data_IF_238495252229
#
_entry.id   IF_238495252229
#
_cell.length_a   1.000
_cell.length_b   1.000
_cell.length_c   1.000
_cell.angle_alpha   90.00
_cell.angle_beta   90.00
_cell.angle_gamma   90.00
#
_symmetry.space_group_name_H-M   'P 1'
#
loop_
_entity.id
_entity.type
_entity.pdbx_description
1 polymer ?
#
# COMPACT_ATOMS: atom_id res chain seq x y z
N UNK A 1 19.48 -9.38 -13.11
CA UNK A 1 18.66 -10.05 -12.38
C UNK A 1 17.61 -10.59 -12.98
N UNK A 2 16.65 -11.60 -13.66
CA UNK A 2 15.70 -12.02 -13.89
C UNK A 2 14.74 -12.49 -13.04
N UNK A 3 13.47 -12.29 -12.68
CA UNK A 3 12.76 -12.55 -11.61
C UNK A 3 11.62 -12.91 -11.41
N UNK A 4 11.18 -14.34 -11.65
CA UNK A 4 10.40 -15.03 -11.68
C UNK A 4 9.53 -15.45 -10.09
N UNK A 5 8.02 -15.74 -10.67
CA UNK A 5 7.32 -16.17 -9.81
C UNK A 5 6.46 -17.52 -10.43
N UNK A 6 6.35 -18.47 -10.01
CA UNK A 6 6.12 -19.44 -10.93
C UNK A 6 6.64 -19.65 -12.43
N UNK A 7 5.90 -19.91 -13.20
CA UNK A 7 6.44 -19.91 -14.51
C UNK A 7 6.44 -18.44 -15.52
N UNK A 8 6.70 -17.55 -14.47
CA UNK A 8 6.00 -16.11 -14.73
C UNK A 8 7.22 -15.14 -14.87
N UNK A 9 7.50 -14.39 -15.81
CA UNK A 9 8.53 -13.39 -15.27
C UNK A 9 8.02 -12.08 -14.77
N UNK A 10 8.46 -11.57 -13.99
CA UNK A 10 7.90 -10.00 -13.35
C UNK A 10 9.32 -9.18 -14.05
N UNK A 11 8.51 -8.33 -14.66
CA UNK A 11 9.42 -7.35 -15.54
C UNK A 11 9.24 -5.67 -14.84
N UNK A 12 8.84 -5.33 -14.08
CA UNK A 12 8.24 -4.44 -12.97
C UNK A 12 7.90 -4.67 -11.66
N UNK A 13 8.15 -3.86 -10.65
CA UNK A 13 7.84 -4.03 -9.32
C UNK A 13 6.39 -4.26 -9.06
N UNK A 14 5.04 -3.84 -10.00
CA UNK A 14 4.14 -3.95 -10.05
C UNK A 14 3.86 -5.55 -10.15
N UNK A 15 4.26 -6.01 -11.52
CA UNK A 15 3.87 -7.47 -12.47
C UNK A 15 4.44 -8.84 -10.94
N UNK A 16 5.37 -8.12 -10.18
CA UNK A 16 5.76 -8.83 -9.46
C UNK A 16 4.75 -8.97 -7.81
N UNK A 17 4.20 -7.89 -7.32
CA UNK A 17 3.43 -7.46 -6.74
C UNK A 17 2.02 -8.41 -6.85
N UNK A 18 1.51 -8.36 -8.27
CA UNK A 18 0.54 -8.96 -8.78
C UNK A 18 0.76 -10.63 -8.97
N UNK A 19 2.09 -10.95 -9.09
CA UNK A 19 2.32 -12.04 -9.39
C UNK A 19 2.35 -13.11 -8.16
N UNK A 20 3.06 -12.05 -7.19
CA UNK A 20 3.03 -13.01 -5.67
C UNK A 20 1.70 -13.11 -4.92
N UNK A 21 1.03 -12.32 -5.16
CA UNK A 21 -0.37 -11.98 -4.76
C UNK A 21 -1.29 -13.17 -5.66
N UNK A 22 -1.24 -13.52 -6.33
CA UNK A 22 -2.12 -13.91 -7.62
C UNK A 22 -3.23 -13.33 -7.71
N UNK A 23 -3.49 -12.04 -7.28
CA UNK A 23 -4.74 -11.14 -7.65
C UNK A 23 -3.86 -9.83 -7.79
N UNK A 24 -5.03 -8.69 -9.02
CA UNK A 24 -4.28 -7.59 -8.49
C UNK A 24 -4.12 -6.43 -7.66
N UNK A 25 -3.49 -6.07 -7.62
CA UNK A 25 -3.30 -4.80 -6.39
C UNK A 25 -4.15 -3.82 -5.98
N UNK A 26 -4.21 -3.57 -6.66
CA UNK A 26 -5.71 -2.39 -6.95
C UNK A 26 -7.16 -3.15 -6.29
N UNK A 27 -7.55 -4.07 -6.53
CA UNK A 27 -8.02 -5.09 -6.03
C UNK A 27 -8.18 -5.11 -4.08
N UNK A 28 -7.39 -4.78 -3.78
CA UNK A 28 -6.49 -4.22 -2.21
C UNK A 28 -6.47 -2.90 -1.98
N UNK A 29 -5.38 -2.33 -2.72
CA UNK A 29 -5.07 -0.88 -2.21
C UNK A 29 -6.39 -0.14 -2.49
N UNK A 30 -7.01 -0.21 -3.72
CA UNK A 30 -8.11 1.03 -4.07
C UNK A 30 -7.65 1.27 -5.36
N UNK A 31 -8.54 2.22 -6.30
CA UNK A 31 -8.32 2.78 -7.42
C UNK A 31 -8.51 4.03 -7.27
N UNK A 32 -7.93 5.43 -7.51
CA UNK A 32 -7.62 6.84 -7.53
C UNK A 32 -8.74 6.93 -8.08
N UNK A 33 -10.10 7.53 -7.67
CA UNK A 33 -11.61 7.99 -8.19
C UNK A 33 -12.49 7.23 -8.23
N UNK A 34 -12.14 5.51 -7.77
CA UNK A 34 -13.20 4.63 -7.56
C UNK A 34 -14.30 5.16 -6.33
N UNK A 35 -15.77 5.14 -7.73
CA UNK A 35 -17.04 5.26 -7.13
C UNK A 35 -17.52 4.54 -5.70
N UNK A 36 -18.35 5.07 -4.70
CA UNK A 36 -18.58 4.41 -3.56
C UNK A 36 -19.10 2.80 -4.27
N UNK A 37 -19.75 1.92 -5.21
CA UNK A 37 -20.20 1.69 -5.89
C UNK A 37 -19.65 0.56 -5.78
N UNK A 38 -18.47 0.69 -6.69
CA UNK A 38 -17.01 0.54 -7.14
C UNK A 38 -16.16 -0.15 -6.27
N UNK A 39 -16.61 1.00 -5.35
CA UNK A 39 -15.12 0.18 -3.59
C UNK A 39 -15.65 -1.00 -3.37
N UNK A 40 -17.32 -0.65 -2.80
CA UNK A 40 -17.98 -1.65 -2.67
C UNK A 40 -18.09 -3.20 -3.45
N UNK A 41 -18.12 -3.27 -4.45
CA UNK A 41 -18.03 -4.29 -5.91
C UNK A 41 -16.74 -4.35 -5.38
N UNK A 42 -15.49 -3.95 -5.59
CA UNK A 42 -14.20 -4.42 -5.14
C UNK A 42 -13.92 -5.39 -4.12
N UNK A 43 -14.71 -4.44 -2.44
CA UNK A 43 -14.38 -5.44 -1.26
C UNK A 43 -15.28 -6.65 -1.07
N UNK A 44 -16.29 -6.72 -1.93
CA UNK A 44 -16.89 -8.10 -2.25
C UNK A 44 -16.27 -9.03 -2.67
N UNK A 45 -15.91 -8.72 -3.69
CA UNK A 45 -14.64 -10.12 -4.54
C UNK A 45 -13.58 -9.92 -3.73
N UNK A 46 -13.22 -9.60 -2.88
CA UNK A 46 -11.78 -9.15 -2.18
C UNK A 46 -12.36 -10.67 -1.06
N UNK A 47 -13.79 -10.38 -0.34
CA UNK A 47 -14.06 -10.55 0.57
C UNK A 47 -14.40 -12.34 0.15
N UNK A 48 -14.90 -12.62 -0.79
CA UNK A 48 -15.19 -13.76 -1.74
C UNK A 48 -13.56 -14.39 -1.57
N UNK A 49 -12.71 -14.20 -2.05
CA UNK A 49 -11.08 -14.75 -2.06
C UNK A 49 -10.84 -14.84 -1.12
N UNK A 50 -10.83 -14.31 0.40
CA UNK A 50 -10.17 -14.04 1.18
C UNK A 50 -10.97 -15.67 2.11
N UNK A 51 -12.36 -15.66 1.68
CA UNK A 51 -13.23 -16.95 1.95
C UNK A 51 -13.01 -17.85 1.50
N UNK A 52 -12.62 -18.24 0.09
CA UNK A 52 -11.88 -19.26 -0.60
C UNK A 52 -10.59 -19.45 -0.21
N UNK A 53 -9.65 -18.96 0.73
CA UNK A 53 -8.59 -18.80 0.99
C UNK A 53 -8.45 -18.33 2.61
N UNK A 54 -8.78 -19.11 3.44
CA UNK A 54 -9.17 -18.49 4.78
C UNK A 54 -7.58 -18.35 5.68
N UNK A 55 -6.90 -19.32 5.16
CA UNK A 55 -5.49 -19.52 5.59
C UNK A 55 -4.42 -17.34 4.98
N UNK A 56 -5.03 -17.66 3.94
CA UNK A 56 -4.41 -16.29 3.17
C UNK A 56 -4.01 -14.98 4.40
N UNK A 57 -5.06 -14.48 5.26
CA UNK A 57 -4.83 -13.53 6.25
C UNK A 57 -3.66 -14.05 6.85
N UNK A 58 -3.60 -14.79 7.72
CA UNK A 58 -2.40 -15.38 8.55
C UNK A 58 -1.11 -15.51 7.78
N UNK A 59 -0.84 -15.86 7.06
CA UNK A 59 0.51 -16.13 6.01
C UNK A 59 0.84 -14.74 5.72
N UNK A 60 -0.10 -13.98 4.86
CA UNK A 60 0.36 -12.68 4.66
C UNK A 60 0.76 -11.29 5.97
N UNK A 61 -0.03 -11.82 7.22
CA UNK A 61 0.23 -11.33 8.34
C UNK A 61 1.87 -12.08 9.05
N UNK A 62 2.22 -13.18 8.68
CA UNK A 62 3.45 -13.67 8.91
C UNK A 62 4.39 -13.28 7.94
N UNK A 63 4.06 -13.21 7.04
CA UNK A 63 5.31 -12.56 5.82
C UNK A 63 5.60 -11.42 6.39
N UNK A 64 4.66 -10.30 6.48
CA UNK A 64 4.43 -8.76 6.74
C UNK A 64 5.58 -8.87 7.97
N UNK A 65 5.32 -9.24 8.51
CA UNK A 65 6.06 -9.42 10.31
C UNK A 65 7.38 -9.85 9.88
N UNK A 66 7.97 -10.98 9.21
CA UNK A 66 9.08 -11.15 8.53
C UNK A 66 9.71 -10.23 7.68
N UNK A 67 9.11 -9.24 6.85
CA UNK A 67 9.62 -8.35 6.46
C UNK A 67 10.07 -7.02 7.18
N UNK A 68 8.92 -7.16 8.54
CA UNK A 68 9.70 -5.62 8.95
C UNK A 68 10.76 -6.45 10.26
N UNK A 69 11.15 -7.31 10.57
CA UNK A 69 11.81 -7.67 11.39
C UNK A 69 13.41 -7.77 10.47
N UNK A 70 13.14 -8.07 9.28
CA UNK A 70 14.40 -8.75 8.75
C UNK A 70 14.46 -6.66 7.66
N UNK A 71 14.13 -5.54 7.64
CA UNK A 71 14.27 -4.72 7.10
C UNK A 71 13.59 -3.62 8.12
N UNK A 72 14.45 -3.43 9.19
CA UNK A 72 14.00 -2.31 10.57
C UNK A 72 14.44 -0.72 9.66
N UNK A 73 15.23 -0.88 8.90
CA UNK A 73 15.61 0.15 8.40
C UNK A 73 14.48 1.12 7.61
N UNK A 74 13.57 -0.09 7.09
CA UNK A 74 12.62 1.19 6.15
C UNK A 74 11.65 1.50 6.49
N UNK A 75 11.33 1.11 8.27
CA UNK A 75 10.54 1.57 9.17
C UNK A 75 10.88 3.14 9.87
N UNK A 76 12.38 3.40 10.08
CA UNK A 76 13.06 4.50 10.50
C UNK A 76 12.78 5.59 9.85
N UNK A 77 11.63 5.68 9.90
CA UNK A 77 10.84 7.09 9.29
C UNK A 77 11.15 8.34 9.95
N UNK A 78 12.11 9.01 9.92
CA UNK A 78 12.72 10.23 10.92
C UNK A 78 11.79 11.51 10.36
N UNK A 79 10.71 12.14 11.30
CA UNK A 79 9.93 12.84 10.92
C UNK A 79 10.66 14.30 9.97
N UNK A 80 10.51 14.48 8.87
CA UNK A 80 10.70 16.20 8.58
C UNK A 80 10.68 17.12 9.37
N UNK A 81 11.22 17.74 10.33
CA UNK A 81 11.08 19.29 10.93
C UNK A 81 10.00 19.90 9.92
N UNK A 82 8.99 19.98 9.76
CA UNK A 82 8.39 21.50 9.26
C UNK A 82 8.54 22.24 9.36
N UNK A 83 9.37 23.36 8.45
CA UNK A 83 9.57 24.95 8.97
C UNK A 83 8.12 25.55 9.12
N UNK A 84 8.18 26.57 10.18
CA UNK A 84 7.66 27.07 10.64
C UNK A 84 7.26 28.44 10.00
N UNK A 85 6.38 28.55 9.47
CA UNK A 85 6.02 29.30 8.49
C UNK A 85 5.86 30.52 9.57
N UNK A 86 7.11 31.73 9.85
CA UNK A 86 6.67 32.74 10.17
C UNK A 86 5.53 33.50 9.41
N UNK A 87 4.41 33.63 10.42
CA UNK A 87 3.65 34.91 10.03
C UNK A 87 3.93 35.80 9.93
N UNK A 88 4.56 36.76 9.36
CA UNK A 88 5.13 38.13 9.55
C UNK A 88 3.45 38.76 9.97
N UNK A 89 3.59 39.24 10.96
CA UNK A 89 2.09 39.79 11.73
C UNK A 89 2.51 41.77 10.77
N UNK A 90 1.44 41.45 9.67
CA UNK A 90 1.61 42.79 9.10
C UNK A 90 0.75 43.89 10.55
N UNK A 91 1.68 45.03 10.75
CA UNK A 91 0.97 45.79 11.95
C UNK A 91 0.36 46.76 10.69
N UNK A 92 -1.40 46.62 10.74
CA UNK A 92 -1.59 47.59 10.54
C UNK A 92 -1.45 48.92 10.56
N UNK A 93 -1.20 50.11 9.77
CA UNK A 93 -1.30 51.24 10.20
C UNK A 93 -2.55 52.35 9.96
N UNK A 94 -3.42 52.54 10.85
CA UNK A 94 -4.17 53.40 10.28
C UNK A 94 -3.81 54.79 10.26
N UNK A 95 -4.08 55.99 9.45
CA UNK A 95 -3.98 57.16 9.16
C UNK A 95 -5.46 57.78 8.27
#
# INVERSE_FOLDING_TARGET
MRTYIGRQQAISAEDFAELALGTPVELWLGVEGETDEERAAREDAARDILADNPDLPDDLIRIAARVIEENPDLFDVIPLVRPARRRTARKGVAA
#
